data_IF_608131793149
#
_entry.id   IF_608131793149
#
_cell.length_a   1.000
_cell.length_b   1.000
_cell.length_c   1.000
_cell.angle_alpha   90.00
_cell.angle_beta   90.00
_cell.angle_gamma   90.00
#
_symmetry.space_group_name_H-M   'P 1'
#
loop_
_entity.id
_entity.type
_entity.pdbx_description
1 polymer ?
#
# COMPACT_ATOMS: atom_id res chain seq x y z
N UNK A 1 7.27 12.46 22.22
CA UNK A 1 7.42 11.04 21.61
C UNK A 1 7.95 10.34 22.19
N UNK A 2 7.43 8.72 22.24
CA UNK A 2 8.05 7.85 22.60
C UNK A 2 9.36 6.64 21.68
N UNK A 3 9.77 5.93 22.14
CA UNK A 3 10.79 5.06 21.59
C UNK A 3 10.18 4.30 19.76
N UNK A 4 9.00 4.16 19.88
CA UNK A 4 8.50 3.61 18.84
C UNK A 4 8.78 5.05 17.82
N UNK A 5 8.19 6.20 17.79
CA UNK A 5 7.98 7.25 16.82
C UNK A 5 9.43 7.21 16.61
N UNK A 6 10.28 7.60 17.94
CA UNK A 6 12.25 7.92 16.83
C UNK A 6 12.12 6.37 15.84
N UNK A 7 11.62 5.24 16.30
CA UNK A 7 12.30 3.68 15.77
C UNK A 7 11.70 4.15 14.17
N UNK A 8 10.63 4.62 14.04
CA UNK A 8 9.81 4.66 12.31
C UNK A 8 10.16 5.60 11.30
N UNK A 9 11.08 5.94 11.35
CA UNK A 9 11.47 7.14 10.67
C UNK A 9 12.12 7.00 8.56
N UNK A 10 12.05 7.55 8.26
CA UNK A 10 12.66 7.35 6.44
C UNK A 10 14.31 7.92 6.33
N UNK A 11 15.19 7.78 7.51
CA UNK A 11 16.34 7.91 7.24
C UNK A 11 16.66 6.49 7.18
N UNK A 12 18.18 6.38 6.58
CA UNK A 12 18.99 5.15 5.80
C UNK A 12 18.95 4.28 6.82
N UNK A 13 18.99 4.50 8.38
CA UNK A 13 19.45 3.70 9.42
C UNK A 13 17.77 3.42 10.01
N UNK A 14 17.04 3.74 9.10
CA UNK A 14 15.17 3.18 9.72
C UNK A 14 15.28 1.78 10.16
N UNK A 15 13.98 1.19 11.09
CA UNK A 15 14.13 0.07 11.52
C UNK A 15 13.60 -0.93 10.47
N UNK A 16 12.87 -0.24 9.60
CA UNK A 16 12.42 -0.83 8.83
C UNK A 16 13.25 -0.86 7.24
N UNK A 17 14.36 -0.59 7.43
CA UNK A 17 15.55 -0.76 6.28
C UNK A 17 16.43 -2.06 6.53
N UNK A 18 16.40 -2.18 8.11
CA UNK A 18 17.40 -3.83 9.04
C UNK A 18 16.47 -5.02 8.84
N UNK A 19 14.97 -4.99 8.61
CA UNK A 19 14.34 -6.13 9.10
C UNK A 19 14.65 -7.04 7.94
N UNK A 20 14.48 -8.14 8.70
CA UNK A 20 14.57 -9.34 7.67
C UNK A 20 13.94 -9.41 6.39
N UNK A 21 14.75 -10.35 5.26
CA UNK A 21 14.01 -9.87 3.85
C UNK A 21 12.40 -10.86 3.28
N UNK A 22 11.43 -9.41 3.13
CA UNK A 22 10.34 -10.25 3.14
C UNK A 22 10.16 -11.56 1.96
N UNK A 23 10.78 -11.37 1.65
CA UNK A 23 11.23 -12.79 0.33
C UNK A 23 10.70 -14.28 0.77
N UNK A 24 11.11 -14.52 2.60
CA UNK A 24 10.86 -15.64 2.98
C UNK A 24 9.19 -15.92 3.39
N UNK A 25 8.82 -14.79 3.19
CA UNK A 25 6.95 -14.29 3.56
C UNK A 25 6.49 -14.26 2.25
N UNK A 26 4.90 -14.92 2.55
CA UNK A 26 3.86 -14.18 1.42
C UNK A 26 3.20 -13.22 1.63
N UNK A 27 3.75 -12.21 0.91
CA UNK A 27 3.18 -11.16 0.91
C UNK A 27 2.10 -10.35 -0.32
N UNK A 28 1.24 -9.39 0.20
CA UNK A 28 0.31 -8.45 -0.64
C UNK A 28 0.17 -7.08 -0.08
N UNK A 29 0.85 -6.46 -1.23
CA UNK A 29 0.16 -5.36 -1.27
C UNK A 29 -1.23 -4.60 -1.82
N UNK A 30 -1.56 -4.15 -0.76
CA UNK A 30 -3.10 -3.10 -0.83
C UNK A 30 -2.84 -1.88 -0.82
N UNK A 31 -3.14 -0.74 -1.59
CA UNK A 31 -2.91 0.74 -2.04
C UNK A 31 -4.26 0.92 -2.50
N UNK A 32 -3.94 3.01 -1.98
CA UNK A 32 -5.40 3.10 -2.58
C UNK A 32 -4.66 4.47 -3.74
N UNK A 33 -5.35 4.88 -4.55
CA UNK A 33 -5.35 5.42 -5.45
C UNK A 33 -6.29 7.05 -5.49
N UNK A 34 -6.73 7.12 -4.51
CA UNK A 34 -7.58 8.72 -4.52
C UNK A 34 -7.33 9.53 -3.62
N UNK A 35 -6.98 10.95 -3.38
CA UNK A 35 -7.09 12.04 -2.32
C UNK A 35 -8.24 12.70 -2.47
N UNK A 36 -8.50 13.15 -1.18
CA UNK A 36 -9.43 14.11 -0.98
C UNK A 36 -9.39 15.48 -1.31
N UNK A 37 -8.06 15.58 -0.60
CA UNK A 37 -7.32 17.22 -0.38
C UNK A 37 -6.11 17.17 -1.44
N UNK A 38 -6.52 18.05 -2.66
CA UNK A 38 -5.71 18.59 -3.47
C UNK A 38 -4.32 19.22 -3.40
N UNK A 39 -4.23 19.30 -1.98
CA UNK A 39 -2.90 20.15 -1.06
C UNK A 39 -1.75 19.53 -1.39
N UNK A 40 -1.45 18.10 -1.54
CA UNK A 40 -0.68 17.46 -1.67
C UNK A 40 -0.25 16.78 -2.95
N UNK A 41 -1.25 16.90 -3.61
CA UNK A 41 -1.03 16.57 -5.32
C UNK A 41 0.40 16.71 -6.00
N UNK A 42 0.77 18.35 -5.98
CA UNK A 42 1.69 18.82 -6.24
C UNK A 42 3.44 17.81 -5.54
N UNK A 43 2.96 17.21 -4.42
CA UNK A 43 4.47 16.81 -3.82
C UNK A 43 4.23 15.24 -4.44
N UNK A 44 3.57 14.56 -5.71
CA UNK A 44 3.24 12.92 -6.21
C UNK A 44 3.42 12.94 -7.47
N UNK A 45 4.51 12.54 -8.05
CA UNK A 45 4.25 11.98 -9.58
C UNK A 45 3.75 10.86 -10.13
N UNK A 46 2.41 10.63 -9.70
CA UNK A 46 1.46 9.64 -9.80
C UNK A 46 0.43 9.17 -9.29
N UNK A 47 -0.31 8.06 -9.20
CA UNK A 47 -1.08 7.70 -8.25
C UNK A 47 -1.09 7.66 -6.51
N UNK A 48 -1.93 8.30 -5.96
CA UNK A 48 -1.53 8.31 -4.72
C UNK A 48 -3.03 8.19 -3.75
N UNK A 49 -3.33 7.98 -2.76
CA UNK A 49 -3.87 7.93 -1.64
C UNK A 49 -4.09 9.35 -0.74
N UNK A 50 -3.40 10.31 -0.94
CA UNK A 50 -3.41 11.63 -0.56
C UNK A 50 -2.19 11.19 0.57
N UNK A 51 -1.82 10.53 1.11
CA UNK A 51 -0.06 10.54 1.90
C UNK A 51 0.58 9.55 1.47
N UNK A 52 0.45 8.78 0.56
CA UNK A 52 1.33 7.52 0.13
C UNK A 52 1.12 7.45 -1.64
N UNK A 53 2.32 7.63 -1.95
CA UNK A 53 2.00 7.21 -3.76
C UNK A 53 2.40 5.58 -3.93
N UNK A 54 1.24 5.12 -4.87
CA UNK A 54 1.59 3.77 -5.31
C UNK A 54 2.74 3.12 -5.66
N UNK A 55 3.55 4.05 -6.14
CA UNK A 55 5.62 3.62 -6.47
C UNK A 55 5.75 3.42 -5.38
N UNK A 56 5.48 4.33 -4.36
CA UNK A 56 6.67 4.04 -3.05
C UNK A 56 5.82 2.81 -2.42
N UNK A 57 4.94 2.73 -2.36
CA UNK A 57 3.98 1.45 -1.51
C UNK A 57 4.39 0.02 -1.88
N UNK A 58 4.70 -0.03 -3.09
CA UNK A 58 4.95 -0.89 -4.05
C UNK A 58 6.44 -1.82 -3.06
N UNK A 59 6.33 -3.09 -2.89
CA UNK A 59 7.46 -4.13 -2.83
C UNK A 59 7.83 -4.85 -4.01
N UNK A 60 8.88 -3.74 -4.60
CA UNK A 60 9.40 -4.75 -6.30
C UNK A 60 9.37 -6.23 -5.76
N UNK A 61 8.87 -6.80 -7.27
CA UNK A 61 8.94 -8.18 -7.90
C UNK A 61 8.28 -9.04 -6.65
N UNK A 62 8.55 -8.96 -5.29
CA UNK A 62 8.31 -9.48 -4.38
C UNK A 62 7.15 -9.87 -3.93
N UNK A 63 6.31 -8.98 -4.00
CA UNK A 63 4.75 -9.12 -4.01
C UNK A 63 3.73 -8.91 -4.83
N UNK A 64 2.89 -8.99 -5.26
CA UNK A 64 1.52 -8.52 -6.19
C UNK A 64 0.73 -7.22 -5.09
N UNK A 65 0.22 -6.28 -6.17
CA UNK A 65 0.08 -5.29 -5.53
C UNK A 65 -1.28 -4.55 -6.48
N UNK A 66 -2.38 -4.72 -5.23
CA UNK A 66 -3.66 -4.42 -5.48
C UNK A 66 -3.90 -3.25 -5.32
N UNK A 67 -4.49 -2.14 -6.16
CA UNK A 67 -4.58 -1.24 -5.86
C UNK A 67 -6.47 -0.63 -6.47
N UNK A 68 -6.76 0.01 -5.21
CA UNK A 68 -8.28 0.50 -5.05
C UNK A 68 -8.72 2.02 -4.85
N UNK A 69 -9.58 2.29 -5.91
CA UNK A 69 -10.07 3.96 -5.50
C UNK A 69 -10.64 4.20 -4.11
N UNK A 70 -9.62 4.46 -2.92
CA UNK A 70 -9.80 4.82 -1.93
C UNK A 70 -8.97 5.70 -1.67
N UNK A 71 -8.76 6.42 -0.44
CA UNK A 71 -7.93 7.56 0.33
C UNK A 71 -7.19 7.01 1.75
N UNK A 72 -5.99 7.11 2.12
CA UNK A 72 -5.37 7.43 2.93
C UNK A 72 -5.92 6.58 4.24
N UNK A 73 -7.24 7.82 4.53
CA UNK A 73 -8.12 7.68 5.82
C UNK A 73 -9.17 6.86 5.64
N UNK A 74 -9.75 6.40 4.47
CA UNK A 74 -10.78 5.38 4.19
C UNK A 74 -10.20 3.56 3.83
N UNK A 75 -8.86 3.64 3.63
CA UNK A 75 -8.20 2.68 3.12
C UNK A 75 -8.79 1.20 4.09
N UNK A 76 -8.25 1.69 5.38
CA UNK A 76 -8.76 0.58 6.54
C UNK A 76 -10.04 -0.25 6.47
N UNK A 77 -10.67 0.53 6.36
CA UNK A 77 -12.25 0.60 6.84
C UNK A 77 -13.05 0.37 5.05
N UNK A 78 -12.36 0.75 4.38
CA UNK A 78 -12.86 -0.11 2.79
C UNK A 78 -13.40 -1.58 2.80
N UNK A 79 -14.90 -1.81 2.12
CA UNK A 79 -15.31 -3.47 2.26
C UNK A 79 -14.76 -3.87 0.91
N UNK A 80 -14.14 -3.01 0.03
CA UNK A 80 -12.56 -4.01 -0.93
C UNK A 80 -11.41 -4.33 -0.36
N UNK A 81 -11.15 -3.44 0.52
CA UNK A 81 -9.80 -3.82 0.86
C UNK A 81 -10.00 -4.96 1.90
N UNK A 82 -11.01 -5.21 2.89
CA UNK A 82 -11.28 -6.12 3.22
C UNK A 82 -11.58 -7.94 2.56
N UNK A 83 -11.94 -7.64 1.73
CA UNK A 83 -11.99 -8.95 0.60
C UNK A 83 -11.09 -9.06 0.11
N UNK A 84 -10.50 -8.81 -0.56
CA UNK A 84 -9.11 -8.65 -0.59
C UNK A 84 -8.18 -9.48 0.42
N UNK A 85 -7.92 -8.72 1.74
CA UNK A 85 -7.32 -9.38 2.71
C UNK A 85 -8.00 -11.03 2.76
N UNK A 86 -9.51 -11.19 3.02
CA UNK A 86 -9.79 -12.47 3.46
C UNK A 86 -9.44 -13.11 2.45
N UNK A 87 -9.20 -12.59 1.10
CA UNK A 87 -9.04 -13.83 -0.23
C UNK A 87 -7.75 -14.10 0.25
N UNK A 88 -6.66 -13.13 0.53
CA UNK A 88 -5.06 -13.64 1.08
C UNK A 88 -4.89 -14.76 1.72
N UNK A 89 -5.23 -14.45 3.18
CA UNK A 89 -5.56 -14.93 4.30
C UNK A 89 -6.08 -16.70 4.00
N UNK A 90 -7.18 -16.80 3.22
CA UNK A 90 -7.91 -18.20 2.62
C UNK A 90 -6.91 -18.96 1.98
N UNK A 91 -6.75 -18.48 0.33
CA UNK A 91 -6.04 -19.12 -0.34
C UNK A 91 -5.04 -18.73 -0.96
N UNK A 92 -4.01 -17.52 -0.29
CA UNK A 92 -2.88 -17.20 -0.47
C UNK A 92 -2.88 -16.57 -1.82
N UNK A 93 -4.03 -17.04 -3.13
CA UNK A 93 -3.95 -16.63 -4.33
C UNK A 93 -4.27 -15.30 -5.14
N UNK A 94 -4.17 -14.24 -3.91
CA UNK A 94 -4.83 -13.13 -4.41
C UNK A 94 -3.81 -12.30 -5.93
N UNK A 95 -2.40 -12.74 -6.47
CA UNK A 95 -1.94 -12.33 -6.85
C UNK A 95 -2.28 -12.41 -8.97
N UNK A 96 -2.74 -13.62 -9.10
CA UNK A 96 -3.58 -13.50 -10.39
C UNK A 96 -4.99 -12.54 -10.26
N UNK A 97 -5.47 -11.89 -9.40
CA UNK A 97 -5.85 -10.72 -9.90
C UNK A 97 -5.56 -9.18 -9.93
N UNK A 98 -4.46 -9.57 -11.27
CA UNK A 98 -4.15 -8.18 -11.41
C UNK A 98 -5.17 -6.94 -12.07
N UNK A 99 -4.93 -6.04 -11.52
CA UNK A 99 -5.47 -4.89 -12.32
C UNK A 99 -6.95 -4.74 -12.73
N UNK A 100 -7.79 -4.26 -11.57
CA UNK A 100 -8.82 -3.48 -11.53
C UNK A 100 -8.50 -2.00 -11.64
N UNK A 101 -7.94 -1.90 -13.18
CA UNK A 101 -8.28 -0.80 -13.40
C UNK A 101 -9.65 -0.61 -13.74
N UNK A 102 -10.77 -0.07 -12.87
CA UNK A 102 -11.85 -0.12 -13.12
C UNK A 102 -12.28 0.82 -13.84
N UNK A 103 -12.35 1.19 -15.27
CA UNK A 103 -12.66 1.86 -16.02
C UNK A 103 -12.99 3.47 -15.61
N UNK A 104 -12.34 4.16 -15.43
CA UNK A 104 -12.31 5.44 -15.43
C UNK A 104 -12.30 5.96 -16.92
N UNK A 105 -13.42 6.14 -17.24
CA UNK A 105 -13.75 7.28 -18.49
C UNK A 105 -13.59 8.41 -17.74
#
# INVERSE_FOLDING_TARGET
>A
MGDAALSLHTGADSLPNILPRLAEHQVMVIAGTRSIEPWFHPLFDGLHDGKVSLSSARLNDIAPVVSLPTTHTFLMNDARVRRELLSFLRDAKTAERGFYAANFQ
#
